data_IF_015433761602
#
_entry.id   IF_015433761602
#
_cell.length_a   1.000
_cell.length_b   1.000
_cell.length_c   1.000
_cell.angle_alpha   90.00
_cell.angle_beta   90.00
_cell.angle_gamma   90.00
#
_symmetry.space_group_name_H-M   'P 1'
#
loop_
_entity.id
_entity.type
_entity.pdbx_description
1 polymer ?
#
# COMPACT_ATOMS: atom_id res chain seq x y z
N UNK A 1 30.80 8.58 -1.80
CA UNK A 1 29.72 8.13 -0.62
C UNK A 1 29.41 9.12 -0.20
N UNK A 2 29.37 10.64 0.38
CA UNK A 2 28.30 11.40 1.40
C UNK A 2 27.22 11.69 0.06
N UNK A 3 27.32 11.98 -1.19
CA UNK A 3 25.83 12.16 -2.29
C UNK A 3 25.11 11.09 -2.02
N UNK A 4 25.51 9.19 -1.77
CA UNK A 4 24.76 8.31 -2.34
C UNK A 4 23.73 8.00 -0.56
N UNK A 5 24.89 8.28 0.13
CA UNK A 5 23.88 8.15 1.78
C UNK A 5 22.80 9.43 1.74
N UNK A 6 23.32 10.64 1.35
CA UNK A 6 22.06 11.99 1.15
C UNK A 6 21.14 11.64 0.47
N UNK A 7 21.23 10.41 -0.61
CA UNK A 7 19.69 10.56 -1.31
C UNK A 7 19.13 9.57 -0.81
N UNK A 8 19.04 8.14 0.61
CA UNK A 8 18.62 7.69 1.20
C UNK A 8 18.03 8.44 2.41
N UNK A 9 19.01 9.76 3.26
CA UNK A 9 18.26 10.48 3.57
C UNK A 9 16.71 11.13 3.61
N UNK A 10 16.91 11.73 1.92
CA UNK A 10 16.43 12.12 1.25
C UNK A 10 14.83 11.51 0.96
N UNK A 11 15.13 10.31 0.52
CA UNK A 11 13.80 9.20 0.51
C UNK A 11 13.26 8.94 1.51
N UNK A 12 14.10 8.89 3.03
CA UNK A 12 13.28 8.23 4.27
C UNK A 12 12.78 9.65 4.60
N UNK A 13 13.14 11.15 4.18
CA UNK A 13 12.05 12.00 4.84
C UNK A 13 11.09 12.33 4.05
N UNK A 14 11.12 12.36 2.50
CA UNK A 14 9.66 12.06 1.67
C UNK A 14 9.09 10.44 2.15
N UNK A 15 9.28 9.92 2.67
CA UNK A 15 8.29 8.63 3.13
C UNK A 15 7.77 9.43 4.40
N UNK A 16 8.62 9.71 5.13
CA UNK A 16 8.20 10.47 6.35
C UNK A 16 7.12 11.33 6.26
N UNK A 17 7.23 12.19 5.31
CA UNK A 17 6.27 13.53 4.99
C UNK A 17 5.03 12.90 4.98
N UNK A 18 4.70 11.67 3.23
CA UNK A 18 3.45 11.41 2.96
C UNK A 18 2.41 10.49 4.21
N UNK A 19 3.63 10.01 5.28
CA UNK A 19 2.55 9.44 6.53
C UNK A 19 2.46 10.48 7.28
N UNK A 20 2.96 11.54 7.50
CA UNK A 20 2.85 12.89 8.21
C UNK A 20 1.62 13.47 7.73
N UNK A 21 1.67 13.77 6.24
CA UNK A 21 0.63 14.42 5.94
C UNK A 21 -0.36 14.07 5.26
N UNK A 22 -0.58 12.56 4.47
CA UNK A 22 -1.39 11.44 4.05
C UNK A 22 -2.34 10.88 5.46
N UNK A 23 -3.57 10.98 4.87
CA UNK A 23 -4.44 10.03 5.99
C UNK A 23 -4.52 8.75 5.25
N UNK A 24 -4.16 8.86 4.08
CA UNK A 24 -4.88 7.68 3.49
C UNK A 24 -3.56 6.75 3.78
N UNK A 25 -2.28 7.48 3.58
CA UNK A 25 -1.27 6.72 3.39
C UNK A 25 -1.09 6.00 5.25
N UNK A 26 -1.67 6.90 6.33
CA UNK A 26 -1.40 6.03 7.81
C UNK A 26 -2.67 4.33 7.70
N UNK A 27 -3.80 4.68 6.57
CA UNK A 27 -4.76 3.93 6.60
C UNK A 27 -3.96 2.43 5.93
N UNK A 28 -3.26 2.87 4.61
CA UNK A 28 -2.82 1.75 3.99
C UNK A 28 -1.38 1.06 5.61
N UNK A 29 -0.59 1.32 5.66
CA UNK A 29 0.41 1.43 6.96
C UNK A 29 -0.63 0.63 7.84
N UNK A 30 -1.89 0.72 8.78
CA UNK A 30 -2.60 0.15 9.49
C UNK A 30 -2.91 -0.95 8.66
N UNK A 31 -3.57 -1.60 8.01
CA UNK A 31 -3.58 -2.44 6.88
C UNK A 31 -2.27 -3.58 6.52
N UNK A 32 -1.24 -3.04 5.91
CA UNK A 32 0.00 -3.70 6.23
C UNK A 32 -0.25 -3.90 7.57
N UNK A 33 -0.18 -3.63 8.67
CA UNK A 33 0.63 -4.42 9.69
C UNK A 33 -1.26 -5.29 9.92
N UNK A 34 -1.92 -4.97 10.14
CA UNK A 34 -2.83 -5.98 10.07
C UNK A 34 -2.66 -7.38 8.98
N UNK A 35 -1.91 -7.61 7.52
CA UNK A 35 -2.06 -8.26 6.75
C UNK A 35 -0.44 -9.34 7.00
N UNK A 36 0.53 -8.13 7.95
CA UNK A 36 1.62 -8.83 8.46
C UNK A 36 1.40 -10.08 9.73
N UNK A 37 0.37 -9.40 10.35
CA UNK A 37 -0.10 -10.30 11.89
C UNK A 37 -1.20 -11.61 11.26
N UNK A 38 -1.80 -11.01 10.01
CA UNK A 38 -2.80 -12.31 9.51
C UNK A 38 -1.51 -13.38 9.21
N UNK A 39 -0.61 -13.02 7.95
CA UNK A 39 0.17 -13.89 7.76
C UNK A 39 0.91 -15.04 8.44
N UNK A 40 1.25 -14.24 9.84
CA UNK A 40 1.94 -14.95 10.71
C UNK A 40 1.02 -15.83 11.53
N UNK A 41 -0.11 -15.25 11.55
CA UNK A 41 -1.04 -16.41 12.21
C UNK A 41 -1.19 -17.58 11.71
N UNK A 42 -1.43 -17.01 10.17
CA UNK A 42 -1.69 -18.57 9.22
C UNK A 42 -0.89 -19.03 8.49
N UNK A 43 0.69 -18.74 9.63
CA UNK A 43 1.62 -18.66 8.81
C UNK A 43 1.85 -19.53 7.49
N UNK A 44 1.52 -18.02 6.21
CA UNK A 44 1.63 -18.69 5.04
C UNK A 44 2.85 -18.65 4.50
N UNK A 45 3.08 -19.21 3.34
CA UNK A 45 4.52 -20.04 2.67
C UNK A 45 5.35 -18.67 1.96
N UNK A 46 6.21 -18.78 2.22
CA UNK A 46 7.46 -18.02 1.31
C UNK A 46 6.81 -17.57 0.12
N UNK A 47 6.24 -17.90 -0.90
CA UNK A 47 5.91 -17.30 -1.75
C UNK A 47 4.41 -16.27 -1.96
N UNK A 48 4.04 -16.64 -0.77
CA UNK A 48 2.55 -15.85 -0.59
C UNK A 48 3.76 -14.87 -0.01
N UNK A 49 4.20 -14.82 1.02
CA UNK A 49 4.82 -13.81 1.52
C UNK A 49 5.57 -12.85 0.56
N UNK A 50 5.97 -13.17 -0.21
CA UNK A 50 7.09 -12.75 -1.35
C UNK A 50 5.52 -11.68 -2.23
N UNK A 51 4.58 -12.75 -2.25
CA UNK A 51 3.74 -11.68 -3.07
C UNK A 51 2.58 -10.28 -2.07
N UNK A 52 3.04 -10.80 -1.44
CA UNK A 52 1.97 -9.97 -0.05
C UNK A 52 3.31 -9.04 0.22
N UNK A 53 4.15 -9.09 0.11
CA UNK A 53 5.40 -7.60 0.26
C UNK A 53 5.56 -6.87 -1.28
N UNK A 54 5.42 -7.83 -2.27
CA UNK A 54 5.38 -6.68 -3.15
C UNK A 54 3.95 -5.87 -3.61
N UNK A 55 2.83 -6.76 -3.40
CA UNK A 55 1.44 -6.20 -3.28
C UNK A 55 1.44 -4.72 -2.07
N UNK A 56 2.24 -5.15 -1.20
CA UNK A 56 1.96 -3.45 0.10
C UNK A 56 3.14 -2.65 -0.59
N UNK A 57 4.36 -3.16 -1.02
CA UNK A 57 5.06 -1.76 -1.67
C UNK A 57 4.53 -1.55 -2.39
N UNK A 58 3.88 -2.21 -3.70
CA UNK A 58 3.06 -1.99 -4.58
C UNK A 58 1.83 -0.22 -4.39
N UNK A 59 1.21 -0.74 -3.60
CA UNK A 59 -0.12 -0.14 -2.79
C UNK A 59 0.60 1.03 -2.21
N UNK A 60 1.69 0.77 -1.85
CA UNK A 60 2.42 1.90 -0.72
C UNK A 60 3.15 3.11 -1.41
N UNK A 61 3.30 2.62 -2.58
CA UNK A 61 4.49 3.57 -3.43
C UNK A 61 3.47 4.19 -4.81
N UNK A 62 2.13 3.85 -4.93
CA UNK A 62 1.30 4.34 -5.41
C UNK A 62 0.86 5.75 -4.88
N UNK A 63 0.19 5.36 -3.55
CA UNK A 63 0.40 6.82 -2.54
C UNK A 63 1.35 7.37 -2.18
N UNK A 64 2.63 7.17 -2.29
CA UNK A 64 3.80 8.11 -2.56
C UNK A 64 3.80 8.97 -3.52
N UNK A 65 3.36 8.37 -4.81
CA UNK A 65 3.87 9.08 -6.50
C UNK A 65 2.46 10.01 -6.46
N UNK A 66 1.12 9.33 -5.95
CA UNK A 66 -0.40 10.22 -5.91
C UNK A 66 -0.16 11.58 -4.95
N UNK A 67 0.93 11.64 -3.77
CA UNK A 67 1.23 12.73 -3.03
C UNK A 67 2.17 13.65 -3.84
N UNK A 68 3.21 12.92 -4.51
CA UNK A 68 3.55 13.82 -5.26
C UNK A 68 3.24 14.51 -6.52
N UNK A 69 2.48 13.66 -7.29
CA UNK A 69 1.81 14.79 -8.66
C UNK A 69 0.54 15.73 -7.58
N UNK A 70 -0.38 15.42 -6.37
CA UNK A 70 -0.86 16.60 -5.88
C UNK A 70 -0.19 17.31 -5.28
N UNK A 71 0.61 16.95 -4.78
CA UNK A 71 1.87 18.55 -4.44
C UNK A 71 2.28 19.27 -5.51
N UNK A 72 2.71 18.56 -6.62
CA UNK A 72 3.07 19.33 -7.80
C UNK A 72 1.98 20.32 -8.42
N UNK A 73 0.89 19.40 -8.74
CA UNK A 73 -0.20 20.37 -9.13
C UNK A 73 -0.81 21.73 -8.41
N UNK A 74 -0.85 21.72 -6.93
CA UNK A 74 -0.28 22.22 -6.00
C UNK A 74 0.35 23.76 -6.09
N UNK A 75 1.74 23.27 -6.73
CA UNK A 75 2.24 24.09 -7.02
C UNK A 75 2.38 25.35 -8.25
N UNK A 76 1.76 24.17 -9.12
CA UNK A 76 1.36 24.86 -10.91
C UNK A 76 -0.05 25.91 -10.95
N UNK A 77 -0.71 25.39 -9.94
CA UNK A 77 -1.78 26.43 -9.99
C UNK A 77 -2.67 26.41 -8.76
N UNK A 78 -3.11 27.69 -8.19
CA UNK A 78 -4.04 27.93 -7.12
C UNK A 78 -5.63 28.09 -7.69
N UNK A 79 -5.73 28.17 -8.43
CA UNK A 79 -7.13 28.35 -9.42
C UNK A 79 -7.54 26.85 -10.25
N UNK A 80 -8.98 27.06 -10.03
CA UNK A 80 -9.54 25.75 -10.54
C UNK A 80 -9.08 25.41 -12.31
N UNK A 81 -8.68 24.00 -12.66
CA UNK A 81 -8.08 23.96 -13.75
C UNK A 81 -8.70 22.36 -14.14
N UNK A 82 -9.29 22.38 -14.74
CA UNK A 82 -9.74 21.03 -15.60
C UNK A 82 -8.38 20.15 -15.49
N UNK A 83 -7.35 20.45 -16.66
CA UNK A 83 -6.03 19.49 -16.50
C UNK A 83 -5.70 18.88 -15.11
N UNK A 84 -5.75 20.20 -14.36
CA UNK A 84 -4.34 19.98 -12.59
C UNK A 84 -6.06 19.02 -11.75
N UNK A 85 -7.18 18.85 -12.43
CA UNK A 85 -8.21 17.79 -11.70
C UNK A 85 -7.84 16.85 -12.57
N UNK A 86 -8.09 16.50 -13.55
CA UNK A 86 -7.43 15.19 -13.96
C UNK A 86 -6.65 14.77 -13.81
N UNK A 87 -5.30 15.16 -13.61
CA UNK A 87 -4.22 14.72 -13.29
C UNK A 87 -4.18 13.90 -11.66
N UNK A 88 -5.10 14.87 -10.43
CA UNK A 88 -5.04 14.69 -9.37
C UNK A 88 -5.88 13.05 -9.42
N UNK A 89 -7.05 13.24 -10.03
CA UNK A 89 -8.04 12.05 -10.50
C UNK A 89 -7.24 10.58 -10.67
N UNK A 90 -6.30 11.01 -11.61
CA UNK A 90 -5.22 10.08 -12.00
C UNK A 90 -4.47 9.23 -11.39
N UNK A 91 -3.72 10.18 -10.14
CA UNK A 91 -2.99 9.90 -9.41
C UNK A 91 -3.69 8.65 -7.99
N UNK A 92 -5.08 9.82 -8.05
CA UNK A 92 -5.94 8.92 -6.47
C UNK A 92 -6.09 7.20 -7.56
N UNK A 93 -7.09 7.47 -8.89
CA UNK A 93 -6.98 6.09 -9.49
C UNK A 93 -5.56 5.34 -9.84
N UNK A 94 -5.22 5.64 -9.63
CA UNK A 94 -3.56 4.64 -9.72
C UNK A 94 -3.71 3.86 -7.94
N UNK A 95 -3.85 4.62 -6.91
CA UNK A 95 -3.68 4.16 -5.81
C UNK A 95 -4.89 3.16 -5.73
N UNK A 96 -6.14 3.56 -5.88
CA UNK A 96 -7.57 2.50 -6.23
C UNK A 96 -7.17 1.70 -6.48
N UNK A 97 -6.52 1.42 -7.99
CA UNK A 97 -6.15 0.11 -8.42
C UNK A 97 -5.35 -0.92 -8.01
N UNK A 98 -4.63 -0.60 -7.23
CA UNK A 98 -3.67 -0.76 -6.82
C UNK A 98 -4.12 -1.45 -5.03
N UNK A 99 -4.87 -0.86 -4.70
CA UNK A 99 -5.89 -1.06 -3.77
C UNK A 99 -6.82 -2.01 -3.99
N UNK A 100 -7.34 -1.83 -4.95
CA UNK A 100 -8.31 -3.36 -5.38
C UNK A 100 -7.71 -4.65 -5.70
N UNK A 101 -6.72 -4.74 -5.97
CA UNK A 101 -5.79 -5.63 -6.51
C UNK A 101 -4.67 -6.36 -5.18
N UNK A 102 -4.90 -5.48 -4.08
CA UNK A 102 -4.48 -5.90 -3.06
C UNK A 102 -5.86 -6.58 -2.24
N UNK A 103 -6.73 -6.10 -2.30
CA UNK A 103 -7.83 -6.72 -1.57
C UNK A 103 -7.65 -8.31 -2.91
N UNK A 104 -7.75 -8.48 -3.90
CA UNK A 104 -7.73 -9.90 -4.32
C UNK A 104 -6.48 -10.44 -4.43
N UNK A 105 -5.84 -10.11 -3.85
CA UNK A 105 -4.19 -10.93 -3.21
C UNK A 105 -4.69 -11.13 -1.98
N UNK A 106 -5.26 -10.61 -1.15
CA UNK A 106 -5.61 -11.03 0.61
C UNK A 106 -6.96 -11.92 0.29
N UNK A 107 -7.60 -11.58 -0.62
CA UNK A 107 -8.88 -12.80 -0.58
C UNK A 107 -8.12 -14.40 -1.14
N UNK A 108 -7.53 -14.27 -2.23
CA UNK A 108 -6.46 -15.78 -2.58
C UNK A 108 -6.20 -16.20 -1.60
N UNK A 109 -5.41 -15.57 -0.67
CA UNK A 109 -4.37 -15.73 0.34
C UNK A 109 -4.65 -16.24 1.44
N UNK A 110 -5.85 -15.29 2.55
CA UNK A 110 -6.57 -15.57 3.51
C UNK A 110 -8.30 -16.34 3.14
N UNK A 111 -9.02 -16.07 2.10
CA UNK A 111 -10.16 -16.41 2.29
C UNK A 111 -10.47 -18.02 2.39
N UNK A 112 -9.86 -19.05 1.51
CA UNK A 112 -9.76 -20.33 1.98
C UNK A 112 -9.26 -20.55 3.11
N UNK A 113 -8.33 -19.86 3.81
CA UNK A 113 -7.99 -20.22 5.61
C UNK A 113 -9.01 -19.81 6.65
N UNK A 114 -9.88 -18.67 6.14
CA UNK A 114 -10.75 -17.62 7.06
C UNK A 114 -11.54 -18.54 6.98
N UNK A 115 -12.27 -19.33 5.49
CA UNK A 115 -13.33 -20.10 5.28
C UNK A 115 -13.20 -21.40 6.18
N UNK A 116 -12.10 -21.83 6.52
CA UNK A 116 -12.07 -23.20 7.24
C UNK A 116 -11.84 -22.72 8.49
N UNK A 117 -11.02 -21.77 9.12
CA UNK A 117 -11.43 -21.63 10.38
C UNK A 117 -13.20 -21.36 11.22
N UNK A 118 -14.07 -21.14 10.13
CA UNK A 118 -15.48 -20.61 10.76
C UNK A 118 -15.78 -22.05 10.44
N UNK A 119 -15.72 -22.80 9.20
CA UNK A 119 -16.49 -23.89 9.43
C UNK A 119 -16.10 -25.32 10.19
N UNK A 120 -15.28 -24.96 10.30
CA UNK A 120 -14.24 -26.43 10.93
C UNK A 120 -13.28 -26.12 12.50
N UNK A 121 -13.79 -24.55 12.94
CA UNK A 121 -13.35 -24.08 14.29
C UNK A 121 -12.33 -24.12 14.32
N UNK A 122 -10.85 -25.04 13.83
CA UNK A 122 -10.07 -25.29 13.91
C UNK A 122 -9.38 -25.12 12.15
N UNK A 123 -7.82 -24.36 12.42
CA UNK A 123 -7.19 -23.96 11.46
C UNK A 123 -6.15 -25.18 11.81
N UNK A 124 -6.73 -26.28 10.56
CA UNK A 124 -5.65 -27.59 10.24
C UNK A 124 -4.92 -26.95 9.30
N UNK A 125 -3.38 -27.07 9.68
CA UNK A 125 -2.44 -26.96 8.49
C UNK A 125 -2.53 -27.95 7.73
N UNK A 126 -3.41 -27.62 6.24
CA UNK A 126 -2.99 -28.53 5.37
C UNK A 126 -1.52 -28.35 5.05
N UNK A 127 -0.35 -29.18 5.60
CA UNK A 127 0.89 -29.24 4.26
C UNK A 127 0.76 -29.01 3.46
#
# INVERSE_FOLDING_TARGET
MKSFLQGFLYAFQGIAHVVRSQRNARVHLVFMGAVIAAGLYFRVTAPEWAILALTMSLVFSAEILNTAVESQVDLATSTFDPRAKAAKDAGAGAVLVTALGAIAVGLAIFGPRLWALVVTGTYTLCK
#
